data_IF_661018298668
#
_entry.id   IF_661018298668
#
_cell.length_a   1.000
_cell.length_b   1.000
_cell.length_c   1.000
_cell.angle_alpha   90.00
_cell.angle_beta   90.00
_cell.angle_gamma   90.00
#
_symmetry.space_group_name_H-M   'P 1'
#
loop_
_entity.id
_entity.type
_entity.pdbx_description
1 polymer ?
#
# COMPACT_ATOMS: atom_id res chain seq x y z
N UNK A 1 8.72 1.64 8.57
CA UNK A 1 7.80 2.42 7.68
C UNK A 1 8.31 3.85 7.80
N UNK A 2 7.64 4.27 6.31
CA UNK A 2 8.03 5.49 5.89
C UNK A 2 7.53 6.54 7.34
N UNK A 3 8.12 7.78 7.60
CA UNK A 3 8.09 8.28 8.69
C UNK A 3 6.75 9.74 8.02
N UNK A 4 6.25 9.69 6.97
CA UNK A 4 5.20 10.36 6.56
C UNK A 4 4.05 9.82 6.68
N UNK A 5 4.11 8.10 6.14
CA UNK A 5 2.95 6.73 5.96
C UNK A 5 2.49 6.98 7.15
N UNK A 6 3.60 6.18 8.52
CA UNK A 6 3.56 6.18 9.99
C UNK A 6 2.29 7.54 10.00
N UNK A 7 2.93 8.84 10.22
CA UNK A 7 2.02 9.88 10.70
C UNK A 7 0.69 9.79 9.47
N UNK A 8 0.48 9.40 8.49
CA UNK A 8 -0.75 9.45 8.55
C UNK A 8 -1.97 8.60 8.98
N UNK A 9 -0.94 6.88 9.50
CA UNK A 9 -2.01 6.00 9.90
C UNK A 9 -2.22 6.27 11.61
N UNK A 10 -1.16 6.99 12.12
CA UNK A 10 -1.50 7.75 13.44
C UNK A 10 -2.33 8.43 13.76
N UNK A 11 -2.76 9.71 12.61
CA UNK A 11 -3.46 10.61 12.37
C UNK A 11 -5.14 10.17 12.01
N UNK A 12 -5.36 8.94 12.00
CA UNK A 12 -6.38 7.91 11.23
C UNK A 12 -6.87 8.52 9.82
N UNK A 13 -5.41 8.40 8.92
CA UNK A 13 -5.74 7.71 7.43
C UNK A 13 -6.16 6.63 7.22
N UNK A 14 -7.03 6.62 6.03
CA UNK A 14 -7.58 5.57 5.46
C UNK A 14 -5.94 4.58 4.79
N UNK A 15 -5.62 3.91 5.13
CA UNK A 15 -4.79 2.80 4.63
C UNK A 15 -5.42 1.79 3.54
N UNK A 16 -4.80 1.81 2.40
CA UNK A 16 -5.18 1.15 1.11
C UNK A 16 -3.70 0.32 0.55
N UNK A 17 -4.30 -0.71 0.51
CA UNK A 17 -2.92 -1.90 -0.07
C UNK A 17 -3.28 -1.60 -1.95
N UNK A 18 -2.37 -1.15 -2.92
CA UNK A 18 -2.56 -0.51 -4.25
C UNK A 18 -1.18 -1.83 -4.60
N UNK A 19 -1.72 -2.36 -6.30
CA UNK A 19 -0.51 -2.38 -6.81
C UNK A 19 0.06 -0.91 -7.63
N UNK A 20 1.54 -1.36 -7.30
CA UNK A 20 2.20 -0.34 -8.13
C UNK A 20 2.45 -0.45 -9.78
N UNK A 21 2.30 0.50 -10.61
CA UNK A 21 1.87 0.59 -12.26
C UNK A 21 3.57 0.48 -12.38
N UNK A 22 3.52 -0.04 -13.24
CA UNK A 22 5.48 -0.14 -14.23
C UNK A 22 5.96 -1.05 -12.92
N UNK A 23 5.61 -1.80 -12.31
CA UNK A 23 6.35 -2.60 -11.39
C UNK A 23 5.96 -4.04 -11.62
N UNK A 24 6.77 -5.39 -10.88
CA UNK A 24 6.53 -6.76 -10.88
C UNK A 24 5.22 -6.98 -10.37
N UNK A 25 4.47 -8.29 -11.06
CA UNK A 25 3.34 -8.39 -10.54
C UNK A 25 3.52 -9.15 -9.51
N UNK A 26 4.56 -9.09 -8.84
CA UNK A 26 4.49 -9.45 -7.07
C UNK A 26 4.92 -8.71 -6.05
N UNK A 27 4.60 -7.52 -6.52
CA UNK A 27 4.80 -6.37 -5.40
C UNK A 27 3.24 -5.44 -5.21
N UNK A 28 3.63 -4.92 -3.95
CA UNK A 28 2.58 -4.58 -3.28
C UNK A 28 2.81 -3.46 -2.30
N UNK A 29 2.00 -2.55 -2.52
CA UNK A 29 2.26 -1.14 -1.28
C UNK A 29 1.00 -0.56 -0.75
N UNK A 30 1.52 -0.79 0.73
CA UNK A 30 0.64 0.08 1.08
C UNK A 30 0.41 1.83 1.22
N UNK A 31 -0.56 2.50 0.90
CA UNK A 31 -0.99 3.86 0.97
C UNK A 31 -1.68 4.82 1.57
N UNK A 32 -1.64 4.93 2.53
CA UNK A 32 -2.21 6.36 3.75
C UNK A 32 -2.38 7.30 2.96
N UNK A 33 -3.98 7.80 2.73
CA UNK A 33 -4.77 8.69 2.72
C UNK A 33 -5.47 9.77 3.50
N UNK A 34 -4.77 10.87 3.79
CA UNK A 34 -5.31 11.85 4.33
C UNK A 34 -5.13 13.54 4.30
N UNK A 35 -6.40 13.76 4.64
CA UNK A 35 -6.83 15.04 3.71
C UNK A 35 -6.20 15.32 2.50
N UNK A 36 -6.94 14.44 1.35
CA UNK A 36 -6.66 14.35 0.01
C UNK A 36 -5.29 14.42 -0.26
N UNK A 37 -4.33 14.00 0.45
CA UNK A 37 -2.79 13.49 0.74
C UNK A 37 -2.37 12.16 0.56
N UNK A 38 -1.75 11.77 -0.17
CA UNK A 38 -1.42 9.98 -0.06
C UNK A 38 -0.13 10.54 -0.07
N UNK A 39 0.18 8.76 0.97
CA UNK A 39 1.37 8.75 1.42
C UNK A 39 1.84 7.47 1.64
N UNK A 40 3.22 7.32 0.78
CA UNK A 40 3.30 6.18 0.16
C UNK A 40 3.92 5.44 0.98
N UNK A 41 3.69 3.67 1.59
CA UNK A 41 4.69 2.86 2.39
C UNK A 41 5.71 2.22 1.59
N UNK A 42 6.43 1.17 2.15
CA UNK A 42 7.23 0.60 1.42
C UNK A 42 6.90 -0.58 0.37
N UNK A 43 7.53 -0.42 -0.65
CA UNK A 43 7.44 -1.86 -1.69
C UNK A 43 7.47 -3.01 -0.94
N UNK A 44 6.84 -3.49 -0.69
CA UNK A 44 6.64 -5.23 -0.37
C UNK A 44 6.65 -6.16 -1.35
N UNK A 45 7.84 -7.10 -1.57
CA UNK A 45 7.59 -8.76 -2.63
C UNK A 45 6.62 -9.34 -1.74
N UNK A 46 5.80 -9.75 -2.75
CA UNK A 46 4.55 -11.50 -2.50
C UNK A 46 4.95 -11.87 -3.15
N UNK A 47 4.43 -12.99 -3.22
CA UNK A 47 4.17 -14.26 -4.26
C UNK A 47 2.83 -13.40 -5.21
N UNK A 48 2.52 -13.85 -6.12
CA UNK A 48 1.36 -13.46 -7.02
C UNK A 48 0.06 -14.02 -6.28
N UNK A 49 -0.09 -14.99 -5.69
CA UNK A 49 -0.82 -16.06 -4.92
C UNK A 49 -1.37 -15.06 -3.56
N UNK A 50 -0.32 -14.87 -3.03
CA UNK A 50 -0.58 -13.40 -1.75
C UNK A 50 -1.01 -12.31 -2.11
N UNK A 51 -0.16 -11.72 -3.38
CA UNK A 51 -1.03 -10.56 -3.59
C UNK A 51 -2.22 -10.46 -3.96
N UNK A 52 -2.59 -11.77 -4.87
CA UNK A 52 -4.25 -11.54 -5.23
C UNK A 52 -5.36 -12.06 -4.15
N UNK A 53 -4.61 -12.59 -2.87
CA UNK A 53 -5.60 -12.46 -1.48
C UNK A 53 -5.40 -11.22 -0.94
N UNK A 54 -4.74 -10.43 -1.12
CA UNK A 54 -4.47 -8.86 -0.73
C UNK A 54 -5.45 -7.67 -1.31
N UNK A 55 -5.55 -8.31 -2.49
CA UNK A 55 -5.98 -7.28 -3.95
C UNK A 55 -7.46 -8.03 -4.14
N UNK A 56 -7.81 -8.97 -2.94
CA UNK A 56 -9.40 -9.41 -3.71
C UNK A 56 -9.90 -9.52 -5.13
N UNK A 57 -8.70 -10.05 -5.69
CA UNK A 57 -9.31 -10.67 -7.06
C UNK A 57 -9.48 -12.15 -6.51
N UNK A 58 -10.87 -12.11 -5.94
CA UNK A 58 -11.93 -13.68 -6.49
C UNK A 58 -11.84 -13.76 -8.49
#
# INVERSE_FOLDING_TARGET
MPRGFDNCVKKGGRVRTIKPKGKDSSVYMHVCYLNGKSYSGYIKHASAKTLAKHLGKK
#
